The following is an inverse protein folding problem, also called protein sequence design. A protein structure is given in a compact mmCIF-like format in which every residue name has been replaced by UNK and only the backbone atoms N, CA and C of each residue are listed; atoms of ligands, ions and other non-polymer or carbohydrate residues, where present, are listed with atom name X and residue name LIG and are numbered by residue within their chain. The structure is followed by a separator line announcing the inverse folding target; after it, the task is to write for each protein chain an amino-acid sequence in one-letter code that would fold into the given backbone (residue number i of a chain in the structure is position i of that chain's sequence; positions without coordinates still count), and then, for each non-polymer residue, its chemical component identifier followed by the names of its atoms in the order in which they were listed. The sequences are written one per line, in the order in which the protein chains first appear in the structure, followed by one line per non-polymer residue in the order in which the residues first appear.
data_IF_119838710649
#
_entry.id   IF_119838710649
#
_cell.length_a   1.000
_cell.length_b   1.000
_cell.length_c   1.000
_cell.angle_alpha   90.00
_cell.angle_beta   90.00
_cell.angle_gamma   90.00
#
_symmetry.space_group_name_H-M   'P 1'
#
loop_
_entity.id
_entity.type
_entity.pdbx_description
1 polymer ?
#
# COMPACT_ATOMS: atom_id res chain seq x y z
N UNK A 1 -13.72 -28.08 -21.06
CA UNK A 1 -14.14 -27.87 -20.88
C UNK A 1 -13.87 -27.28 -19.97
N UNK A 2 -13.61 -26.86 -20.05
CA UNK A 2 -13.48 -26.91 -18.95
C UNK A 2 -12.98 -25.91 -18.41
N UNK A 3 -12.03 -26.24 -18.28
CA UNK A 3 -11.63 -25.66 -17.70
C UNK A 3 -10.80 -24.79 -17.58
N UNK A 4 -10.94 -24.26 -18.47
CA UNK A 4 -9.67 -23.53 -18.77
C UNK A 4 -10.71 -22.59 -18.45
N UNK A 5 -11.45 -21.55 -18.54
CA UNK A 5 -12.25 -20.90 -18.10
C UNK A 5 -11.79 -20.98 -16.35
N UNK A 6 -11.74 -22.03 -15.70
CA UNK A 6 -11.43 -21.46 -14.36
C UNK A 6 -10.56 -21.18 -14.16
N UNK A 7 -9.61 -21.77 -14.98
CA UNK A 7 -7.79 -20.39 -14.76
C UNK A 7 -7.70 -19.37 -14.82
N UNK A 8 -7.97 -18.68 -15.70
CA UNK A 8 -8.30 -17.38 -15.46
C UNK A 8 -8.83 -16.68 -14.65
N UNK A 9 -10.21 -16.63 -14.71
CA UNK A 9 -10.30 -16.55 -13.26
C UNK A 9 -10.20 -16.91 -12.09
N UNK A 10 -9.57 -17.26 -11.83
CA UNK A 10 -8.53 -17.59 -10.49
C UNK A 10 -8.03 -16.37 -10.36
N UNK A 11 -7.22 -16.33 -11.63
CA UNK A 11 -5.97 -15.44 -11.44
C UNK A 11 -6.70 -13.48 -10.99
N UNK A 12 -7.84 -13.83 -11.43
CA UNK A 12 -8.52 -12.10 -11.31
C UNK A 12 -9.29 -12.25 -9.89
N UNK A 13 -9.71 -13.55 -9.27
CA UNK A 13 -10.27 -13.64 -7.77
C UNK A 13 -9.02 -13.40 -6.98
N UNK A 14 -7.52 -13.69 -7.11
CA UNK A 14 -6.54 -13.42 -6.50
C UNK A 14 -5.85 -11.91 -5.88
N UNK A 15 -6.54 -11.14 -7.27
CA UNK A 15 -6.36 -9.70 -6.70
C UNK A 15 -7.67 -9.30 -5.87
N UNK A 16 -8.45 -10.07 -5.67
CA UNK A 16 -9.26 -9.84 -4.49
C UNK A 16 -9.63 -9.86 -3.31
N UNK A 17 -8.27 -11.16 -2.97
CA UNK A 17 -8.39 -11.72 -2.05
C UNK A 17 -7.63 -10.81 -0.74
N UNK A 18 -8.20 -10.89 0.29
CA UNK A 18 -7.33 -10.12 1.47
C UNK A 18 -6.95 -10.78 2.43
N UNK A 19 -5.84 -11.09 1.88
CA UNK A 19 -3.89 -12.51 2.43
C UNK A 19 -3.19 -11.69 2.84
N UNK A 20 -3.21 -10.52 3.28
CA UNK A 20 -1.42 -9.77 3.20
C UNK A 20 -1.97 -8.97 4.82
N UNK A 21 -1.54 -9.24 6.29
CA UNK A 21 -1.99 -8.73 7.00
C UNK A 21 -0.82 -7.92 7.21
N UNK A 22 -1.27 -6.52 7.27
CA UNK A 22 -0.05 -5.47 8.08
C UNK A 22 -0.63 -4.60 8.96
N UNK A 23 0.17 -4.09 10.36
CA UNK A 23 -0.08 -3.57 11.61
C UNK A 23 0.19 -2.41 11.71
N UNK A 24 -0.29 -1.43 12.43
CA UNK A 24 0.27 -0.13 12.88
C UNK A 24 1.21 -0.02 13.26
N UNK A 25 2.30 0.55 13.23
CA UNK A 25 3.18 0.05 14.38
C UNK A 25 3.83 0.93 15.37
N UNK A 26 2.15 1.74 15.70
CA UNK A 26 1.95 2.66 17.13
C UNK A 26 0.21 2.58 17.64
N UNK A 27 -0.17 2.17 16.73
CA UNK A 27 -1.59 1.10 17.48
C UNK A 27 -1.86 0.00 17.87
N UNK A 28 -1.07 -0.91 17.08
CA UNK A 28 -1.11 -2.39 17.73
C UNK A 28 -2.22 -2.91 16.62
N UNK A 29 -2.85 -2.00 16.22
CA UNK A 29 -4.15 -2.32 15.36
C UNK A 29 -3.31 -3.42 13.75
N UNK A 30 -4.47 -4.38 13.17
CA UNK A 30 -3.84 -4.93 12.06
C UNK A 30 -5.02 -5.19 11.26
N UNK A 31 -4.85 -5.22 9.97
CA UNK A 31 -6.14 -5.61 9.20
C UNK A 31 -5.54 -6.39 7.67
N UNK A 32 -6.06 -7.56 7.52
CA UNK A 32 -5.83 -7.77 6.02
C UNK A 32 -6.22 -7.14 4.64
N UNK A 33 -5.23 -7.50 4.08
CA UNK A 33 -5.16 -6.70 2.81
C UNK A 33 -4.85 -7.09 1.50
N UNK A 34 -5.87 -6.71 0.24
CA UNK A 34 -4.87 -7.53 -0.98
C UNK A 34 -3.82 -7.39 -1.57
N UNK A 35 -3.12 -8.45 -2.28
CA UNK A 35 -1.50 -8.03 -2.64
C UNK A 35 -1.21 -7.34 -3.64
N UNK A 36 -2.04 -6.11 -4.05
CA UNK A 36 -1.95 -4.75 -4.46
C UNK A 36 -1.88 -3.42 -3.37
N UNK A 37 -2.72 -3.91 -2.76
CA UNK A 37 -3.39 -2.97 -1.16
C UNK A 37 -1.56 -3.05 -0.21
N UNK A 38 -1.13 -4.17 -0.07
CA UNK A 38 -0.31 -4.29 0.66
C UNK A 38 1.02 -3.80 -0.16
N UNK A 39 1.23 -3.98 -1.38
CA UNK A 39 1.87 -3.47 -1.91
C UNK A 39 2.24 -2.03 -2.06
N UNK A 40 1.00 -0.96 -2.55
CA UNK A 40 0.49 0.29 -1.85
C UNK A 40 1.02 0.67 -0.48
N UNK A 41 0.45 -0.16 0.25
CA UNK A 41 1.35 -0.11 2.25
C UNK A 41 2.54 0.27 2.20
N UNK A 42 3.38 -0.88 1.37
CA UNK A 42 5.00 -1.12 1.83
C UNK A 42 5.42 0.26 0.83
N UNK A 43 5.10 0.48 -0.38
CA UNK A 43 5.54 1.42 -1.16
C UNK A 43 5.97 3.09 -0.30
N UNK A 44 4.36 3.05 0.12
CA UNK A 44 4.43 4.54 0.91
C UNK A 44 5.50 4.84 2.19
N UNK A 45 5.55 3.43 2.84
CA UNK A 45 6.80 3.37 3.86
C UNK A 45 8.21 3.45 3.39
N UNK A 46 8.81 3.01 2.30
CA UNK A 46 9.82 2.84 1.61
C UNK A 46 9.75 4.29 0.61
N UNK A 47 9.04 5.00 0.05
CA UNK A 47 9.04 5.88 -0.53
C UNK A 47 9.50 7.43 0.92
N UNK A 48 8.76 7.06 2.04
CA UNK A 48 8.35 7.81 3.18
C UNK A 48 9.96 8.09 3.76
N UNK A 49 10.68 6.79 3.97
CA UNK A 49 11.65 6.82 4.02
C UNK A 49 12.98 7.31 3.21
N UNK A 50 12.85 7.39 2.03
CA UNK A 50 13.48 7.63 0.67
C UNK A 50 13.50 9.21 0.72
N UNK A 51 12.52 9.66 0.74
CA UNK A 51 12.35 10.74 0.86
C UNK A 51 12.73 11.72 2.20
N UNK A 52 12.44 11.36 3.25
CA UNK A 52 13.03 11.90 4.00
C UNK A 52 15.09 11.87 4.19
N UNK A 53 15.47 10.87 3.68
CA UNK A 53 16.66 10.58 3.90
C UNK A 53 17.22 11.41 2.74
N UNK A 54 16.61 11.49 1.11
CA UNK A 54 16.82 13.00 -0.11
C UNK A 54 16.76 14.02 1.12
N UNK A 55 15.91 14.50 1.90
CA UNK A 55 15.75 15.74 2.60
C UNK A 55 16.70 16.16 3.17
N UNK A 56 16.99 15.08 4.57
CA UNK A 56 18.17 14.89 5.17
C UNK A 56 19.44 15.74 4.74
N UNK A 57 20.02 14.49 3.38
CA UNK A 57 21.12 14.65 2.74
C UNK A 57 20.96 15.87 1.89
N UNK A 58 20.13 16.26 1.32
CA UNK A 58 19.81 17.83 0.28
C UNK A 58 19.65 18.84 1.25
N UNK A 59 19.37 19.50 2.27
CA UNK A 59 19.02 19.60 2.96
C UNK A 59 17.69 20.68 2.31
N UNK A 60 16.66 19.94 1.40
CA UNK A 60 15.56 20.90 0.61
C UNK A 60 14.56 20.04 1.19
N UNK A 61 13.91 19.47 1.64
CA UNK A 61 12.71 19.20 1.85
C UNK A 61 11.93 18.84 0.92
N UNK A 62 12.28 18.90 -0.22
CA UNK A 62 11.97 18.68 -1.46
C UNK A 62 12.09 17.44 -2.36
N UNK A 63 12.37 16.50 -1.83
CA UNK A 63 12.48 15.33 -2.66
C UNK A 63 10.88 15.16 -3.72
N UNK A 64 11.24 14.35 -4.48
CA UNK A 64 10.16 13.96 -5.51
C UNK A 64 9.40 12.75 -4.91
N UNK A 65 10.16 11.87 -4.21
CA UNK A 65 9.75 10.80 -3.22
C UNK A 65 8.33 11.33 -2.86
N UNK A 66 8.05 12.50 -1.98
CA UNK A 66 7.24 12.65 -1.22
C UNK A 66 5.83 13.12 -2.63
N UNK A 67 6.11 13.25 -3.97
CA UNK A 67 4.66 13.39 -4.58
C UNK A 67 3.89 12.07 -4.55
N UNK A 68 5.12 11.37 -4.58
CA UNK A 68 4.64 9.35 -4.68
C UNK A 68 3.90 8.69 -3.59
N UNK A 69 4.76 9.40 -2.23
CA UNK A 69 3.89 9.22 -1.36
C UNK A 69 2.72 9.65 -1.29
N UNK A 70 2.25 10.78 -1.20
CA UNK A 70 0.96 11.30 -1.20
C UNK A 70 -0.01 10.63 -2.39
N UNK A 71 0.30 10.19 -3.84
CA UNK A 71 -0.26 9.32 -4.42
C UNK A 71 -0.74 8.25 -4.12
N UNK A 72 0.41 7.53 -3.61
CA UNK A 72 -0.14 6.57 -2.82
C UNK A 72 -1.22 6.58 -1.77
N UNK A 73 -1.24 7.17 -0.57
CA UNK A 73 -1.83 7.72 0.33
C UNK A 73 -2.98 7.90 -0.23
N UNK A 74 -3.36 8.88 -1.19
CA UNK A 74 -4.33 9.21 -2.06
C UNK A 74 -4.89 7.77 -2.56
N UNK A 75 -4.45 7.08 -3.24
CA UNK A 75 -4.75 5.92 -3.70
C UNK A 75 -5.48 4.90 -2.69
N UNK A 76 -4.88 4.57 -1.74
CA UNK A 76 -5.21 4.11 -0.80
C UNK A 76 -6.66 4.48 0.15
N UNK A 77 -6.53 5.84 0.27
CA UNK A 77 -7.97 5.99 1.12
C UNK A 77 -9.42 6.14 -0.16
N UNK A 78 -8.78 6.31 -1.12
CA UNK A 78 -9.85 5.63 -1.95
C UNK A 78 -10.47 4.48 -2.11
N UNK A 79 -9.58 3.42 -2.11
CA UNK A 79 -9.74 2.09 -2.63
C UNK A 79 -10.18 1.38 -1.16
N UNK A 80 -9.37 1.35 0.18
CA UNK A 80 -9.94 0.57 1.27
C UNK A 80 -9.73 2.11 2.02
N UNK A 81 -10.82 2.64 2.52
CA UNK A 81 -10.73 3.87 3.51
C UNK A 81 -10.64 3.13 4.91
N UNK A 82 -10.97 2.11 4.99
CA UNK A 82 -11.14 1.16 6.28
C UNK A 82 -9.66 0.94 7.02
N UNK A 83 -8.76 0.19 5.85
CA UNK A 83 -7.37 -0.18 6.21
C UNK A 83 -6.57 1.29 6.03
N UNK A 84 -6.97 2.15 5.17
CA UNK A 84 -6.48 3.49 5.59
C UNK A 84 -6.37 4.60 7.39
N UNK A 85 -7.79 4.29 7.71
CA UNK A 85 -7.81 4.55 8.93
C UNK A 85 -7.09 3.62 10.00
N UNK A 86 -7.14 2.56 9.75
CA UNK A 86 -6.54 1.40 10.52
C UNK A 86 -4.91 1.59 10.83
N UNK A 87 -4.50 1.53 9.33
CA UNK A 87 -2.67 1.58 9.29
C UNK A 87 -2.26 2.56 8.92
N UNK A 88 -3.23 3.87 8.18
CA UNK A 88 -1.96 5.02 7.88
C UNK A 88 -2.41 6.50 8.47
N UNK A 89 -3.72 6.46 8.86
CA UNK A 89 -4.30 7.65 9.81
C UNK A 89 -4.03 8.05 11.30
#
# INVERSE_FOLDING_TARGET
MINLSYIIPNMKTQTNERTEERKNRFTGQSILLTKEEAKKHDAIFINELGATLEDKTLGTGASKLWDKVRADLDWFRRHNAKAYMVLLD
#
